data_IF_757881544597
#
_entry.id   IF_757881544597
#
_cell.length_a   1.000
_cell.length_b   1.000
_cell.length_c   1.000
_cell.angle_alpha   90.00
_cell.angle_beta   90.00
_cell.angle_gamma   90.00
#
_symmetry.space_group_name_H-M   'P 1'
#
loop_
_entity.id
_entity.type
_entity.pdbx_description
1 polymer ?
#
# COMPACT_ATOMS: atom_id res chain seq x y z
N UNK A 1 11.59 6.28 5.82
CA UNK A 1 11.09 4.62 5.56
C UNK A 1 9.77 4.92 4.23
N UNK A 2 9.88 3.52 3.27
CA UNK A 2 9.44 3.66 2.37
C UNK A 2 8.70 2.47 2.32
N UNK A 3 7.52 2.26 1.52
CA UNK A 3 6.50 1.36 0.98
C UNK A 3 6.07 0.99 -0.20
N UNK A 4 6.18 0.27 -0.91
CA UNK A 4 5.47 -0.38 -1.88
C UNK A 4 4.14 -1.29 -1.86
N UNK A 5 3.14 -0.81 -2.43
CA UNK A 5 1.92 -1.87 -2.20
C UNK A 5 1.73 -2.20 -0.77
N UNK A 6 1.96 -3.56 -0.34
CA UNK A 6 0.80 -3.94 0.91
C UNK A 6 2.18 -3.34 2.16
N UNK A 7 3.56 -2.97 1.57
CA UNK A 7 4.42 -2.49 2.00
C UNK A 7 4.14 -1.02 3.22
N UNK A 8 2.94 -0.30 1.94
CA UNK A 8 2.52 0.83 2.34
C UNK A 8 2.02 1.02 3.93
N UNK A 9 1.08 -0.18 4.16
CA UNK A 9 0.66 -0.33 5.26
C UNK A 9 1.58 -0.29 6.43
N UNK A 10 2.62 -1.24 6.27
CA UNK A 10 3.74 -1.09 7.23
C UNK A 10 4.22 0.28 7.57
N UNK A 11 4.84 0.74 6.90
CA UNK A 11 5.20 2.27 6.58
C UNK A 11 4.77 3.08 7.32
N UNK A 12 3.31 3.03 7.02
CA UNK A 12 2.03 3.45 7.93
C UNK A 12 2.04 3.35 9.28
N UNK A 13 2.22 2.26 9.48
CA UNK A 13 2.11 1.50 10.96
C UNK A 13 2.75 1.65 11.75
N UNK A 14 3.91 1.92 11.27
CA UNK A 14 5.37 2.81 11.85
C UNK A 14 5.25 4.49 12.20
N UNK A 15 4.37 4.62 11.96
CA UNK A 15 4.41 6.17 12.22
C UNK A 15 2.94 6.26 12.88
N UNK A 16 2.18 5.17 13.23
CA UNK A 16 1.65 4.86 14.48
C UNK A 16 -0.02 4.59 13.50
N UNK A 17 -0.10 4.60 12.58
CA UNK A 17 -1.40 4.16 12.01
C UNK A 17 -1.62 2.50 13.12
N UNK A 18 -3.09 2.76 13.53
CA UNK A 18 -3.18 1.80 14.28
C UNK A 18 -4.68 1.04 13.64
N UNK A 19 -4.04 -0.49 12.94
CA UNK A 19 -5.12 -1.55 12.06
C UNK A 19 -6.15 -1.83 13.17
N UNK A 20 -7.58 -1.89 12.05
CA UNK A 20 -8.35 -2.02 12.70
C UNK A 20 -9.51 -3.59 11.70
N UNK A 21 -9.13 -5.06 12.05
CA UNK A 21 -9.50 -5.72 11.10
C UNK A 21 -11.07 -5.68 10.65
N UNK A 22 -11.68 -5.35 11.57
CA UNK A 22 -13.23 -4.94 11.36
C UNK A 22 -13.33 -3.70 10.35
N UNK A 23 -12.76 -2.78 10.39
CA UNK A 23 -12.93 -1.82 9.32
C UNK A 23 -12.71 -2.07 7.80
N UNK A 24 -11.59 -3.23 7.83
CA UNK A 24 -11.30 -3.46 6.48
C UNK A 24 -12.27 -4.63 5.82
N UNK A 25 -12.41 -5.69 6.80
CA UNK A 25 -13.24 -6.04 6.68
C UNK A 25 -15.17 -6.07 5.96
N UNK A 26 -15.36 -4.65 6.82
CA UNK A 26 -16.89 -4.30 6.80
C UNK A 26 -16.61 -3.49 5.18
N UNK A 27 -16.03 -2.98 4.89
CA UNK A 27 -15.00 -2.38 3.76
C UNK A 27 -14.70 -2.90 2.07
N UNK A 28 -14.57 -3.89 2.37
CA UNK A 28 -14.30 -5.42 1.79
C UNK A 28 -15.55 -5.84 1.64
N UNK A 29 -16.99 -6.24 1.68
CA UNK A 29 -17.57 -6.40 1.35
C UNK A 29 -18.23 -6.33 0.11
N UNK A 30 -18.53 -7.30 -0.43
CA UNK A 30 -19.34 -7.26 -1.75
C UNK A 30 -18.29 -6.52 -2.87
N UNK A 31 -17.06 -6.23 -2.99
CA UNK A 31 -16.15 -5.26 -3.95
C UNK A 31 -15.52 -6.10 -4.87
N UNK A 32 -16.02 -7.67 -4.67
CA UNK A 32 -15.15 -9.07 -5.38
C UNK A 32 -13.80 -8.68 -5.94
N UNK A 33 -12.92 -8.62 -4.50
CA UNK A 33 -11.71 -8.08 -4.77
C UNK A 33 -11.13 -10.12 -4.20
N UNK A 34 -10.01 -10.65 -4.79
CA UNK A 34 -9.63 -11.94 -4.54
C UNK A 34 -9.16 -11.90 -3.32
N UNK A 35 -9.32 -13.26 -2.93
CA UNK A 35 -8.65 -13.51 -1.86
C UNK A 35 -7.55 -13.79 -1.21
N UNK A 36 -6.80 -12.83 -2.30
CA UNK A 36 -5.11 -12.64 -1.70
C UNK A 36 -5.07 -12.38 -2.65
N UNK A 37 -3.18 -11.63 -2.71
CA UNK A 37 -2.53 -10.77 -3.48
C UNK A 37 -2.52 -12.30 -4.56
N UNK A 38 -1.54 -11.68 -6.19
CA UNK A 38 -1.12 -12.71 -6.71
C UNK A 38 -0.22 -13.67 -6.29
N UNK A 39 0.90 -13.19 -5.15
CA UNK A 39 1.03 -14.85 -4.40
C UNK A 39 0.70 -15.49 -3.95
N UNK A 40 -0.17 -15.34 -3.28
CA UNK A 40 -1.07 -15.70 -1.98
C UNK A 40 -2.48 -15.43 -2.29
N UNK A 41 -3.07 -16.20 -3.41
CA UNK A 41 -4.69 -15.90 -3.72
C UNK A 41 -5.82 -16.07 -3.32
N UNK A 42 -5.18 -17.38 -2.57
CA UNK A 42 -5.83 -17.92 -0.92
C UNK A 42 -5.53 -17.77 -0.08
N UNK A 43 -5.19 -16.55 1.00
CA UNK A 43 -4.92 -16.56 2.03
C UNK A 43 -5.87 -16.20 2.57
N UNK A 44 -6.69 -15.04 2.44
CA UNK A 44 -7.99 -14.81 3.12
C UNK A 44 -8.82 -15.97 3.60
N UNK A 45 -9.11 -17.40 2.59
CA UNK A 45 -9.63 -18.49 3.35
C UNK A 45 -9.11 -19.49 4.17
N UNK A 46 -7.67 -18.85 4.57
CA UNK A 46 -7.26 -19.85 5.45
C UNK A 46 -7.31 -18.87 7.30
N UNK A 47 -7.93 -17.62 6.70
CA UNK A 47 -8.11 -16.92 8.17
C UNK A 47 -8.75 -17.54 9.28
N UNK A 48 -9.96 -17.55 8.48
CA UNK A 48 -11.09 -18.95 9.74
C UNK A 48 -10.20 -19.82 10.30
N UNK A 49 -10.04 -20.57 9.15
CA UNK A 49 -9.42 -22.19 9.73
C UNK A 49 -8.20 -22.12 10.65
N UNK A 50 -7.68 -20.67 10.70
CA UNK A 50 -6.28 -20.29 11.30
C UNK A 50 -6.91 -19.97 12.67
N UNK A 51 -7.89 -19.40 12.69
CA UNK A 51 -8.73 -18.58 14.16
C UNK A 51 -8.93 -19.53 15.08
N UNK A 52 -9.68 -20.57 14.32
CA UNK A 52 -10.27 -22.09 14.92
C UNK A 52 -9.20 -23.21 15.36
N UNK A 53 -7.66 -23.25 14.30
CA UNK A 53 -7.06 -24.38 14.83
C UNK A 53 -5.74 -23.55 15.76
N UNK A 54 -5.32 -22.39 15.40
CA UNK A 54 -3.92 -22.26 15.44
C UNK A 54 -4.39 -21.29 16.77
N UNK A 55 -3.62 -21.43 18.19
CA UNK A 55 -3.80 -20.47 19.20
C UNK A 55 -2.48 -19.14 18.97
N UNK A 56 -1.44 -19.83 18.38
CA UNK A 56 -0.23 -18.54 17.92
C UNK A 56 -1.02 -17.50 17.02
N UNK A 57 -1.66 -18.14 15.67
CA UNK A 57 -2.74 -17.34 15.12
C UNK A 57 -3.53 -16.08 15.45
N UNK A 58 -4.40 -16.55 16.69
CA UNK A 58 -5.29 -15.85 17.37
C UNK A 58 -4.69 -14.80 18.36
N UNK A 59 -3.74 -14.97 18.91
CA UNK A 59 -2.98 -14.64 19.55
C UNK A 59 -2.14 -13.37 18.73
N UNK A 60 -1.90 -13.71 17.70
CA UNK A 60 -1.51 -13.12 16.84
C UNK A 60 -2.43 -11.86 16.55
N UNK A 61 -3.90 -12.38 15.45
CA UNK A 61 -4.79 -11.52 15.44
C UNK A 61 -5.32 -10.62 16.49
N UNK A 62 -5.58 -11.05 17.44
CA UNK A 62 -5.79 -10.04 18.93
C UNK A 62 -4.89 -9.12 18.76
N UNK A 63 -3.88 -9.35 18.70
CA UNK A 63 -2.60 -7.77 18.85
C UNK A 63 -2.98 -6.88 17.39
N UNK A 64 -3.68 -6.85 16.52
CA UNK A 64 -4.00 -6.05 15.30
C UNK A 64 -4.28 -4.99 15.58
N UNK A 65 -4.43 -4.34 16.63
CA UNK A 65 -4.46 -2.96 17.26
C UNK A 65 -3.66 -2.88 18.23
N UNK A 66 -2.53 -3.06 18.32
CA UNK A 66 -1.31 -2.17 18.58
C UNK A 66 -0.57 -1.78 18.14
N UNK A 67 0.12 -0.66 18.60
CA UNK A 67 0.87 0.38 18.40
C UNK A 67 1.71 0.10 18.03
N UNK A 68 2.56 0.33 16.35
CA UNK A 68 3.77 -0.04 15.98
C UNK A 68 4.63 1.19 15.83
N UNK A 69 4.27 1.88 16.31
CA UNK A 69 4.61 3.53 16.22
C UNK A 69 6.49 3.06 16.61
N UNK A 70 6.80 3.38 15.39
CA UNK A 70 8.96 4.09 16.11
C UNK A 70 9.30 5.13 15.79
N UNK A 71 9.57 6.05 17.04
CA UNK A 71 9.95 7.16 17.22
C UNK A 71 10.96 7.86 16.62
N UNK A 72 11.54 6.71 15.84
CA UNK A 72 12.84 7.01 14.87
C UNK A 72 12.22 7.44 13.69
N UNK A 73 11.58 6.69 12.74
CA UNK A 73 10.74 7.10 11.68
C UNK A 73 10.07 8.70 11.87
N UNK A 74 10.61 9.36 10.88
CA UNK A 74 10.38 10.59 11.04
C UNK A 74 9.77 10.99 9.59
N UNK A 75 9.29 10.20 8.63
CA UNK A 75 8.75 10.38 7.21
C UNK A 75 8.14 9.30 6.81
N UNK A 76 7.64 8.98 5.81
CA UNK A 76 7.07 7.96 4.69
C UNK A 76 7.00 8.53 4.00
N UNK A 77 7.11 7.45 2.56
CA UNK A 77 6.77 7.11 0.96
C UNK A 77 6.61 6.24 0.58
N UNK A 78 5.04 6.47 -0.13
CA UNK A 78 4.48 5.22 -0.15
C UNK A 78 4.16 5.17 -1.84
N UNK A 79 4.57 4.00 -2.41
CA UNK A 79 4.45 3.78 -3.68
C UNK A 79 3.50 2.89 -3.83
N UNK A 80 1.89 3.47 -4.39
CA UNK A 80 0.87 2.49 -4.73
C UNK A 80 0.47 2.05 -3.15
N UNK A 81 0.00 2.81 -2.08
CA UNK A 81 -0.30 1.96 -1.18
C UNK A 81 -1.53 0.79 -1.18
N UNK A 82 -1.37 -0.01 -1.11
CA UNK A 82 -2.24 -1.21 -0.86
C UNK A 82 -3.52 -1.14 -0.09
N UNK A 83 -4.51 -2.02 -0.58
CA UNK A 83 -5.39 -2.60 0.75
C UNK A 83 -5.77 -1.98 1.66
N UNK A 84 -4.87 -2.98 2.23
CA UNK A 84 -4.84 -2.91 4.03
C UNK A 84 -4.75 -1.54 4.52
N UNK A 85 -4.45 -0.55 4.11
CA UNK A 85 -4.39 0.91 4.62
C UNK A 85 -6.10 1.11 4.90
N UNK A 86 -7.11 0.21 4.08
CA UNK A 86 -8.57 0.60 4.66
C UNK A 86 -8.80 0.01 6.24
N UNK A 87 -7.83 -0.83 6.90
CA UNK A 87 -7.79 -1.51 8.32
C UNK A 87 -7.25 -0.30 9.14
N UNK A 88 -6.86 1.09 8.66
CA UNK A 88 -6.11 2.13 9.90
C UNK A 88 -7.53 2.69 10.42
N UNK A 89 -7.84 2.99 11.49
CA UNK A 89 -8.55 3.74 12.23
C UNK A 89 -8.18 5.08 12.09
N UNK A 90 -9.22 5.60 11.67
CA UNK A 90 -9.07 7.56 10.50
C UNK A 90 -8.68 8.27 12.47
N UNK A 91 -8.79 8.17 13.52
CA UNK A 91 -8.45 8.62 14.70
C UNK A 91 -7.15 8.38 14.58
N UNK A 92 -6.08 7.05 14.51
CA UNK A 92 -4.84 6.93 14.21
C UNK A 92 -4.04 7.88 13.14
N UNK A 93 -4.86 7.67 11.77
CA UNK A 93 -4.04 8.36 10.73
C UNK A 93 -4.06 10.04 11.07
N UNK A 94 -5.26 10.94 11.57
CA UNK A 94 -5.02 12.19 12.38
C UNK A 94 -3.95 12.52 12.79
N UNK A 95 -3.37 11.72 13.61
CA UNK A 95 -2.40 11.81 15.03
C UNK A 95 -1.24 11.62 13.83
N UNK A 96 -0.78 11.64 12.92
CA UNK A 96 0.44 11.04 12.27
C UNK A 96 0.51 12.52 11.79
N UNK A 97 2.11 13.21 12.07
CA UNK A 97 2.10 14.60 11.65
C UNK A 97 3.31 14.77 10.97
N UNK A 98 4.28 13.18 10.96
CA UNK A 98 5.40 13.01 10.13
C UNK A 98 5.22 13.00 8.88
N UNK A 99 5.56 13.93 7.82
CA UNK A 99 5.30 13.96 6.33
C UNK A 99 5.14 12.78 5.62
N UNK A 100 4.74 12.92 5.16
CA UNK A 100 3.91 11.41 4.04
C UNK A 100 3.66 11.85 2.47
N UNK A 101 4.59 11.81 1.78
CA UNK A 101 4.41 11.28 0.37
C UNK A 101 4.10 10.06 0.14
N UNK A 102 2.88 10.23 -1.43
CA UNK A 102 1.92 9.21 -1.12
C UNK A 102 2.37 9.06 -3.42
N UNK A 103 3.10 8.46 -4.07
CA UNK A 103 2.71 8.36 -5.13
C UNK A 103 1.39 7.35 -5.80
N UNK A 104 1.32 7.56 -6.80
CA UNK A 104 0.01 6.30 -6.99
C UNK A 104 -0.32 6.69 -8.66
N UNK A 105 -0.61 5.47 -9.13
CA UNK A 105 -0.99 5.61 -10.68
C UNK A 105 -2.81 4.84 -11.15
N UNK A 106 -3.36 6.20 -12.06
CA UNK A 106 -4.54 5.91 -12.29
C UNK A 106 -4.84 5.05 -12.36
N UNK A 107 -4.51 3.68 -13.08
CA UNK A 107 -4.84 2.44 -14.20
C UNK A 107 -4.13 1.13 -12.83
N UNK A 108 -4.09 1.78 -11.77
CA UNK A 108 -4.23 0.93 -10.55
C UNK A 108 -5.01 -0.11 -10.14
N UNK A 109 -5.26 -1.43 -11.24
CA UNK A 109 -6.55 -2.97 -10.75
C UNK A 109 -5.57 -3.45 -9.44
N UNK A 110 -4.68 -3.35 -8.92
CA UNK A 110 -4.10 -3.90 -7.62
C UNK A 110 -4.52 -3.42 -6.75
N UNK A 111 -4.13 -1.67 -6.63
CA UNK A 111 -4.39 -0.86 -5.45
C UNK A 111 -5.10 -0.01 -6.07
N UNK A 112 -6.48 0.03 -6.72
CA UNK A 112 -7.14 1.34 -7.12
C UNK A 112 -7.06 2.46 -5.73
N UNK A 113 -6.61 3.26 -6.98
CA UNK A 113 -6.13 4.96 -6.21
C UNK A 113 -7.03 5.34 -5.49
N UNK A 114 -8.14 5.63 -6.23
CA UNK A 114 -9.11 5.88 -5.39
C UNK A 114 -9.84 5.57 -4.19
N UNK A 115 -9.59 4.46 -4.09
CA UNK A 115 -10.02 3.68 -3.29
C UNK A 115 -8.93 3.55 -2.05
N UNK A 116 -7.42 3.67 -2.10
CA UNK A 116 -6.13 3.26 -1.10
C UNK A 116 -5.72 4.54 -1.14
N UNK A 117 -4.60 5.28 -2.52
CA UNK A 117 -4.14 6.30 -1.97
C UNK A 117 -4.90 7.37 -1.77
N UNK A 118 -6.22 7.86 -2.26
CA UNK A 118 -6.59 9.13 -2.26
C UNK A 118 -6.98 8.58 -0.64
N UNK A 119 -8.01 7.83 -0.58
CA UNK A 119 -8.44 7.69 0.43
C UNK A 119 -7.35 7.88 1.87
N UNK A 120 -6.25 7.17 1.90
CA UNK A 120 -5.00 7.42 3.14
C UNK A 120 -5.18 8.93 2.82
N UNK A 121 -4.82 9.99 1.83
CA UNK A 121 -4.45 10.80 1.79
C UNK A 121 -5.62 11.85 2.60
N UNK A 122 -6.47 11.51 2.29
CA UNK A 122 -7.80 12.25 2.88
C UNK A 122 -7.74 12.38 4.29
N UNK A 123 -7.19 11.60 4.99
CA UNK A 123 -7.26 11.27 6.35
C UNK A 123 -5.93 11.30 7.33
N UNK A 124 -4.47 11.35 6.45
CA UNK A 124 -3.65 11.80 7.29
C UNK A 124 -3.49 13.51 6.97
N UNK A 125 -3.13 14.07 8.34
CA UNK A 125 -3.21 15.34 8.52
C UNK A 125 -1.67 16.26 7.46
N UNK A 126 -0.76 15.88 7.58
CA UNK A 126 0.72 16.06 6.45
C UNK A 126 0.70 15.15 5.65
N UNK A 127 0.46 15.18 4.24
CA UNK A 127 0.45 14.01 3.15
C UNK A 127 0.54 14.92 2.07
N UNK A 128 0.99 14.45 1.11
CA UNK A 128 1.59 14.95 -0.60
C UNK A 128 0.91 13.92 -1.23
N UNK A 129 0.30 13.79 -2.25
CA UNK A 129 -0.64 12.80 -3.05
C UNK A 129 0.30 13.60 -4.44
N UNK A 130 0.81 12.70 -5.41
CA UNK A 130 0.54 12.53 -7.05
C UNK A 130 0.36 11.18 -7.69
N UNK A 131 -0.50 11.69 -8.57
CA UNK A 131 -0.82 10.79 -9.77
C UNK A 131 0.03 10.77 -10.77
N UNK A 132 1.12 9.62 -10.81
CA UNK A 132 2.41 9.67 -11.52
C UNK A 132 1.99 9.43 -13.25
N UNK A 133 1.07 8.74 -13.46
CA UNK A 133 0.21 8.48 -14.69
C UNK A 133 -1.45 8.31 -14.61
N UNK A 134 -1.72 8.42 -15.45
CA UNK A 134 -3.50 7.73 -15.50
C UNK A 134 -3.39 6.94 -16.58
N UNK A 135 -2.48 6.15 -17.18
CA UNK A 135 -2.72 4.99 -18.02
C UNK A 135 -1.50 3.92 -17.62
N UNK A 136 -0.68 4.58 -16.03
CA UNK A 136 0.49 3.40 -15.71
C UNK A 136 -0.22 2.28 -14.71
N UNK A 137 -0.17 1.22 -14.74
CA UNK A 137 -0.51 0.01 -13.92
C UNK A 137 0.32 -0.30 -12.16
N UNK A 138 0.22 -1.14 -11.33
CA UNK A 138 0.49 -1.02 -10.43
C UNK A 138 2.18 -1.19 -10.32
N UNK A 139 2.35 -2.56 -11.11
CA UNK A 139 3.91 -2.65 -11.05
C UNK A 139 4.72 -2.04 -11.69
N UNK A 140 4.21 -0.56 -12.65
CA UNK A 140 5.28 0.56 -13.16
C UNK A 140 6.04 0.86 -12.09
N UNK A 141 5.98 0.66 -10.76
CA UNK A 141 6.31 1.28 -9.46
C UNK A 141 7.87 -0.10 -9.19
N UNK A 142 7.64 -0.79 -10.27
CA UNK A 142 8.74 -2.16 -10.35
C UNK A 142 10.18 -2.24 -10.87
N UNK A 143 11.35 -2.45 -10.62
CA UNK A 143 12.49 -1.86 -10.98
C UNK A 143 12.32 -2.19 -12.38
N UNK A 144 13.15 -1.21 -13.43
CA UNK A 144 12.89 -1.59 -15.05
C UNK A 144 13.32 -3.24 -15.01
N UNK A 145 12.61 -4.19 -15.92
CA UNK A 145 12.81 -5.58 -16.05
C UNK A 145 13.83 -5.90 -17.09
N UNK A 146 14.70 -6.93 -16.98
CA UNK A 146 15.47 -7.18 -18.18
C UNK A 146 14.51 -7.87 -19.48
N UNK A 147 15.62 -7.94 -20.40
CA UNK A 147 14.85 -8.48 -21.63
C UNK A 147 14.23 -9.75 -20.95
N UNK A 148 14.93 -10.89 -20.36
CA UNK A 148 14.42 -12.30 -19.88
C UNK A 148 13.08 -11.67 -18.97
N UNK A 149 12.80 -10.84 -17.95
CA UNK A 149 11.79 -10.63 -17.28
C UNK A 149 10.70 -10.10 -18.31
N UNK A 150 11.01 -9.42 -19.06
CA UNK A 150 10.01 -8.97 -20.18
C UNK A 150 9.17 -10.50 -20.80
N UNK A 151 10.28 -11.40 -20.98
CA UNK A 151 9.89 -12.58 -21.45
C UNK A 151 8.62 -13.74 -20.99
N UNK A 152 9.14 -13.47 -19.73
CA UNK A 152 8.87 -14.39 -18.69
C UNK A 152 7.88 -14.04 -17.96
N UNK A 153 7.53 -12.43 -17.39
CA UNK A 153 6.70 -12.27 -16.24
C UNK A 153 6.12 -11.08 -16.92
N UNK A 154 5.35 -11.17 -18.36
CA UNK A 154 5.17 -9.86 -19.00
C UNK A 154 4.45 -9.03 -18.36
N UNK A 155 3.51 -9.70 -17.53
CA UNK A 155 2.28 -9.23 -16.67
C UNK A 155 2.86 -7.55 -15.65
N UNK A 156 3.98 -8.27 -15.13
CA UNK A 156 4.61 -7.24 -14.52
C UNK A 156 6.03 -6.58 -14.96
N UNK A 157 6.33 -7.10 -15.91
CA UNK A 157 7.52 -6.64 -16.64
C UNK A 157 7.15 -5.85 -17.68
N UNK A 158 6.03 -5.40 -18.30
CA UNK A 158 5.69 -5.19 -19.84
C UNK A 158 4.67 -3.55 -19.50
N UNK A 159 4.96 -2.73 -19.67
CA UNK A 159 3.78 -1.48 -19.24
C UNK A 159 3.06 -1.18 -20.01
N UNK A 160 1.79 -0.84 -20.61
CA UNK A 160 1.18 -0.51 -21.45
C UNK A 160 1.83 0.66 -22.60
N UNK A 161 1.19 0.55 -23.84
CA UNK A 161 2.10 1.41 -24.66
C UNK A 161 1.95 2.38 -24.15
N UNK A 162 3.00 3.36 -24.61
CA UNK A 162 3.59 4.82 -24.45
C UNK A 162 3.66 4.98 -22.85
N UNK A 163 3.56 4.12 -22.15
CA UNK A 163 3.91 4.25 -20.53
C UNK A 163 5.54 4.31 -20.68
N UNK A 164 6.47 4.84 -19.85
CA UNK A 164 7.56 4.96 -19.84
C UNK A 164 7.96 4.82 -17.61
N UNK A 165 8.39 3.76 -17.60
CA UNK A 165 8.61 3.42 -16.51
C UNK A 165 9.29 4.31 -15.54
N UNK A 166 10.65 4.78 -16.02
CA UNK A 166 12.17 5.75 -15.63
C UNK A 166 11.53 6.99 -15.28
N UNK A 167 10.28 7.19 -16.43
CA UNK A 167 9.73 8.74 -16.41
C UNK A 167 8.76 8.68 -15.07
N UNK A 168 7.74 7.56 -14.31
CA UNK A 168 7.25 7.05 -13.47
C UNK A 168 8.29 7.49 -12.46
N UNK A 169 8.95 6.72 -12.17
CA UNK A 169 10.33 6.95 -11.59
C UNK A 169 11.34 8.03 -10.88
N UNK A 170 11.54 8.53 -11.36
CA UNK A 170 11.83 10.21 -11.57
C UNK A 170 10.73 11.57 -11.16
N UNK A 171 9.51 11.12 -11.14
CA UNK A 171 8.51 11.82 -10.57
C UNK A 171 8.55 11.07 -9.41
N UNK A 172 8.27 9.80 -9.10
CA UNK A 172 8.14 9.38 -7.74
C UNK A 172 9.87 9.65 -7.23
N UNK A 173 10.87 9.90 -7.66
CA UNK A 173 12.18 10.34 -6.69
C UNK A 173 12.05 11.64 -6.39
N UNK A 174 11.59 12.38 -7.38
CA UNK A 174 11.15 14.09 -6.86
C UNK A 174 10.50 14.37 -5.56
N UNK A 175 9.07 13.44 -5.59
CA UNK A 175 8.29 13.56 -4.46
C UNK A 175 8.70 12.69 -2.98
N UNK A 176 9.66 12.11 -3.62
CA UNK A 176 10.37 11.03 -2.05
C UNK A 176 11.11 11.90 -1.39
N UNK A 177 11.78 13.23 -2.32
CA UNK A 177 13.13 14.06 -2.36
C UNK A 177 12.44 15.24 -0.94
N UNK A 178 11.41 15.69 -2.08
CA UNK A 178 10.55 16.58 -1.35
C UNK A 178 9.86 16.64 -0.29
N UNK A 179 9.74 14.84 0.08
CA UNK A 179 8.71 14.45 1.28
C UNK A 179 10.07 14.41 2.72
N UNK A 180 11.10 13.65 2.20
CA UNK A 180 12.56 13.49 2.78
C UNK A 180 13.00 14.95 3.50
N UNK A 181 12.52 16.01 2.58
CA UNK A 181 13.02 17.23 3.18
C UNK A 181 12.40 17.99 4.03
N UNK A 182 11.53 17.74 4.32
CA UNK A 182 10.57 18.71 5.56
C UNK A 182 11.19 18.12 6.40
#
# INVERSE_FOLDING_TARGET
MSGFSLGGHTAVSLLGGITQVAPFLEWSKGRGWGDGPREFPHLGAQVEPLLESSPVFRASWERQATSFKDKRIKGAFLCAPASPVRGFSVESLKKIIEPIGIAAVASDLEAPSDLCAEWLHRHLANSTLDLLSADAGHYSFLCECSPWGKASEPDICVDPPGISRSAIHNRAIALALSTFSQ
#
